data_IF_828412988088
#
_entry.id   IF_828412988088
#
_cell.length_a   1.000
_cell.length_b   1.000
_cell.length_c   1.000
_cell.angle_alpha   90.00
_cell.angle_beta   90.00
_cell.angle_gamma   90.00
#
_symmetry.space_group_name_H-M   'P 1'
#
loop_
_entity.id
_entity.type
_entity.pdbx_description
1 polymer ?
#
# COMPACT_ATOMS: atom_id res chain seq x y z
N UNK A 1 -13.58 19.24 9.48
CA UNK A 1 -12.55 17.60 10.02
C UNK A 1 -11.77 17.80 9.57
N UNK A 2 -10.10 18.14 10.41
CA UNK A 2 -9.10 17.60 9.80
C UNK A 2 -8.17 16.44 10.93
N UNK A 3 -7.53 15.49 9.95
CA UNK A 3 -6.37 14.88 10.88
C UNK A 3 -5.26 15.02 12.31
N UNK A 4 -5.73 14.69 12.84
CA UNK A 4 -4.90 14.69 14.23
C UNK A 4 -4.15 13.38 14.61
N UNK A 5 -3.00 13.76 14.94
CA UNK A 5 -2.34 12.60 15.54
C UNK A 5 -2.66 11.59 16.76
N UNK A 6 -1.58 11.35 17.59
CA UNK A 6 -2.25 10.17 18.51
C UNK A 6 -2.57 11.54 20.16
N UNK A 7 -1.89 11.96 19.95
CA UNK A 7 -1.97 13.41 20.98
C UNK A 7 -3.35 14.02 20.64
N UNK A 8 -3.69 14.31 19.63
CA UNK A 8 -4.76 15.25 19.40
C UNK A 8 -4.03 16.35 18.78
N UNK A 9 -3.15 16.12 18.25
CA UNK A 9 -2.37 17.48 17.13
C UNK A 9 -2.77 17.58 15.82
N UNK A 10 -3.39 18.56 15.32
CA UNK A 10 -3.47 19.03 13.99
C UNK A 10 -2.26 18.36 13.32
N UNK A 11 -2.82 17.62 12.21
CA UNK A 11 -1.87 16.70 11.46
C UNK A 11 -1.80 16.99 9.64
N UNK A 12 -0.99 17.94 9.28
CA UNK A 12 -0.91 18.41 7.47
C UNK A 12 -0.47 17.55 7.05
N UNK A 13 -0.88 16.56 6.18
CA UNK A 13 -0.14 15.51 5.29
C UNK A 13 -0.05 16.72 4.14
N UNK A 14 2.17 16.64 4.01
CA UNK A 14 2.79 16.94 3.24
C UNK A 14 3.57 15.85 2.20
N UNK A 15 2.77 15.40 1.21
CA UNK A 15 3.32 14.34 0.46
C UNK A 15 4.06 13.98 -0.56
N UNK A 16 5.09 13.12 -0.50
CA UNK A 16 5.79 12.81 -1.92
C UNK A 16 5.12 11.21 -2.53
N UNK A 17 5.25 11.22 -3.99
CA UNK A 17 4.68 9.78 -4.30
C UNK A 17 5.37 9.22 -4.84
N UNK A 18 6.64 8.51 -3.90
CA UNK A 18 7.37 7.74 -3.95
C UNK A 18 6.85 5.86 -4.35
N UNK A 19 6.33 6.07 -5.40
CA UNK A 19 5.60 4.61 -5.82
C UNK A 19 6.31 3.65 -5.53
N UNK A 20 6.92 3.62 -6.35
CA UNK A 20 8.39 2.36 -6.41
C UNK A 20 8.90 2.11 -5.25
N UNK A 21 9.24 2.93 -3.79
CA UNK A 21 10.19 2.95 -3.17
C UNK A 21 10.90 1.32 -2.95
N UNK A 22 9.43 0.86 -2.00
CA UNK A 22 9.75 -0.24 -1.58
C UNK A 22 10.43 -1.29 -2.69
N UNK A 23 10.10 -1.72 -3.92
CA UNK A 23 10.40 -2.55 -5.08
C UNK A 23 12.15 -1.77 -5.09
N UNK A 24 12.10 -0.56 -6.20
CA UNK A 24 12.84 0.05 -6.82
C UNK A 24 14.77 -0.15 -5.93
N UNK A 25 14.15 1.02 -4.69
CA UNK A 25 15.40 0.72 -3.76
C UNK A 25 16.35 -0.13 -3.06
N UNK A 26 17.77 -0.18 -2.88
CA UNK A 26 18.02 -1.07 -1.82
C UNK A 26 17.79 -0.49 -0.45
N UNK A 27 18.49 -0.88 0.78
CA UNK A 27 18.30 -0.09 1.95
C UNK A 27 19.01 0.52 1.91
N UNK A 28 20.06 1.32 1.80
CA UNK A 28 20.81 2.31 1.79
C UNK A 28 20.51 3.83 0.86
N UNK A 29 20.19 3.04 -0.42
CA UNK A 29 19.44 4.41 -1.00
C UNK A 29 17.99 4.30 -0.58
N UNK A 30 17.01 3.76 -0.24
CA UNK A 30 15.58 4.06 0.30
C UNK A 30 16.30 5.04 1.74
N UNK A 31 16.62 4.72 2.30
CA UNK A 31 17.32 5.47 3.65
C UNK A 31 17.68 7.00 3.41
N UNK A 32 18.74 7.18 2.35
CA UNK A 32 18.85 8.34 1.70
C UNK A 32 17.69 9.11 1.19
N UNK A 33 17.20 8.17 0.48
CA UNK A 33 15.54 9.41 0.12
C UNK A 33 14.77 10.08 0.56
N UNK A 34 14.75 9.03 1.98
CA UNK A 34 13.64 9.33 3.26
C UNK A 34 14.47 10.66 3.98
N UNK A 35 15.35 10.18 4.38
CA UNK A 35 15.93 11.36 4.82
C UNK A 35 16.48 12.82 4.04
N UNK A 36 16.14 12.51 2.79
CA UNK A 36 16.24 14.05 1.92
C UNK A 36 14.47 14.81 2.02
N UNK A 37 14.08 13.53 1.60
CA UNK A 37 12.55 14.04 1.62
C UNK A 37 12.05 14.59 3.15
N UNK A 38 12.42 13.85 4.47
CA UNK A 38 12.68 14.60 5.77
C UNK A 38 13.05 16.29 5.53
N UNK A 39 14.08 16.48 5.08
CA UNK A 39 15.33 17.14 5.61
C UNK A 39 14.37 18.64 4.17
N UNK A 40 13.66 18.21 3.42
CA UNK A 40 12.62 19.23 2.62
C UNK A 40 11.21 19.21 3.69
N UNK A 41 10.84 18.92 4.57
CA UNK A 41 9.23 19.17 4.76
C UNK A 41 8.76 17.67 4.82
N UNK A 42 8.72 17.09 3.85
CA UNK A 42 7.80 15.95 3.72
C UNK A 42 7.83 15.34 5.21
N UNK A 43 6.10 15.07 5.25
CA UNK A 43 6.15 13.93 6.44
C UNK A 43 5.05 13.04 6.04
N UNK A 44 4.72 12.65 4.63
CA UNK A 44 3.97 11.82 3.75
C UNK A 44 4.76 11.14 2.81
N UNK A 45 4.61 9.86 2.51
CA UNK A 45 5.22 9.17 1.38
C UNK A 45 3.92 8.00 1.07
N UNK A 46 3.56 8.04 0.05
CA UNK A 46 2.56 7.29 -1.07
C UNK A 46 3.26 6.33 -1.73
N UNK A 47 3.20 4.53 -1.49
CA UNK A 47 4.00 4.30 -1.77
C UNK A 47 3.31 2.72 -2.33
N UNK A 48 4.34 2.04 -2.79
CA UNK A 48 3.47 0.63 -3.28
C UNK A 48 4.19 -0.61 -2.70
N UNK A 49 3.45 -1.34 -1.75
CA UNK A 49 3.30 -2.42 -1.11
C UNK A 49 4.27 -3.77 -2.18
N UNK A 50 3.58 -3.79 -3.27
CA UNK A 50 3.66 -4.66 -4.32
C UNK A 50 3.60 -3.57 -5.61
N UNK A 51 5.05 -3.90 -6.24
CA UNK A 51 5.32 -3.12 -7.68
C UNK A 51 4.70 -4.04 -8.47
N UNK A 52 4.54 -3.48 -9.86
CA UNK A 52 4.21 -4.29 -11.12
C UNK A 52 4.76 -3.92 -12.12
N UNK A 53 5.03 -2.74 -12.27
CA UNK A 53 5.72 -2.50 -13.73
C UNK A 53 6.85 -1.24 -13.79
N UNK A 54 6.80 -0.29 -12.68
CA UNK A 54 7.34 0.65 -12.77
C UNK A 54 8.88 0.79 -12.22
N UNK A 55 9.18 -0.40 -11.34
CA UNK A 55 10.75 -0.39 -10.62
C UNK A 55 11.40 -1.27 -11.90
N UNK A 56 12.90 -0.83 -12.04
CA UNK A 56 13.74 -1.68 -12.59
C UNK A 56 14.18 -3.08 -12.39
N UNK A 57 12.87 -4.06 -11.64
CA UNK A 57 13.59 -5.07 -11.78
C UNK A 57 11.39 -6.18 -11.71
N UNK A 58 10.70 -5.07 -11.87
CA UNK A 58 9.32 -5.18 -11.57
C UNK A 58 9.02 -6.84 -12.23
N UNK A 59 8.62 -7.64 -11.38
CA UNK A 59 7.87 -7.57 -10.34
C UNK A 59 8.71 -7.94 -8.83
N UNK A 60 9.89 -8.15 -9.16
CA UNK A 60 11.01 -8.05 -8.32
C UNK A 60 11.79 -7.13 -7.52
N UNK A 61 12.24 -6.95 -6.01
CA UNK A 61 12.81 -5.76 -5.41
C UNK A 61 14.12 -5.62 -6.43
N UNK A 62 15.17 -4.54 -5.42
CA UNK A 62 16.35 -4.32 -5.70
C UNK A 62 17.15 -5.88 -5.76
N UNK A 63 16.85 -6.50 -4.76
CA UNK A 63 17.60 -7.78 -4.61
C UNK A 63 17.05 -8.98 -5.28
N UNK A 64 16.13 -8.96 -6.28
CA UNK A 64 16.09 -9.61 -7.21
C UNK A 64 14.30 -10.89 -6.73
N UNK A 65 14.27 -10.09 -5.28
CA UNK A 65 13.20 -11.05 -4.78
C UNK A 65 11.91 -10.77 -5.39
N UNK A 66 11.13 -11.63 -6.00
CA UNK A 66 9.67 -11.15 -6.46
C UNK A 66 8.78 -11.65 -4.83
N UNK A 67 7.10 -10.75 -4.79
CA UNK A 67 6.45 -10.49 -4.12
C UNK A 67 6.57 -11.90 -3.38
N UNK A 68 5.79 -12.85 -4.64
CA UNK A 68 5.22 -14.01 -4.34
C UNK A 68 5.93 -14.86 -4.97
N UNK A 69 6.39 -16.78 -4.68
CA UNK A 69 7.02 -17.50 -5.07
C UNK A 69 5.98 -17.97 -6.53
N UNK A 70 6.56 -18.57 -7.24
CA UNK A 70 6.44 -19.25 -8.37
C UNK A 70 4.92 -19.14 -9.29
N UNK A 71 4.84 -18.17 -9.95
CA UNK A 71 3.69 -17.53 -10.54
C UNK A 71 2.53 -17.57 -9.85
N UNK A 72 2.26 -17.84 -8.37
CA UNK A 72 1.70 -17.74 -7.94
C UNK A 72 0.97 -17.20 -6.68
N UNK A 73 0.81 -15.84 -7.72
CA UNK A 73 0.28 -14.69 -7.19
C UNK A 73 -0.91 -14.32 -5.96
N UNK A 74 -0.31 -13.68 -4.80
CA UNK A 74 -1.53 -14.00 -3.89
C UNK A 74 -1.32 -15.27 -2.93
N UNK A 75 -0.75 -15.96 -3.33
CA UNK A 75 -0.57 -17.80 -2.89
C UNK A 75 -0.09 -18.05 -1.56
N UNK A 76 1.86 -17.71 -1.74
CA UNK A 76 2.27 -17.65 -0.86
C UNK A 76 3.54 -16.65 -1.04
N UNK A 77 3.37 -15.81 0.03
CA UNK A 77 4.20 -14.94 0.21
C UNK A 77 5.35 -14.94 0.47
N UNK A 78 6.92 -14.03 -0.32
CA UNK A 78 8.27 -14.07 -0.35
C UNK A 78 8.58 -13.63 0.72
N UNK A 79 9.09 -14.45 2.25
CA UNK A 79 9.85 -13.59 3.41
C UNK A 79 10.86 -12.72 2.81
N UNK A 80 11.66 -12.92 1.85
CA UNK A 80 12.31 -11.82 1.78
C UNK A 80 12.20 -10.24 1.15
N UNK A 81 11.17 -10.72 0.17
CA UNK A 81 10.57 -9.46 0.05
C UNK A 81 10.07 -8.51 0.94
N UNK A 82 9.19 -9.32 1.52
CA UNK A 82 8.49 -8.61 2.78
C UNK A 82 9.33 -8.08 3.96
N UNK A 83 10.56 -8.95 4.26
CA UNK A 83 11.32 -8.10 5.08
C UNK A 83 12.05 -6.91 4.68
N UNK A 84 12.62 -7.15 3.50
CA UNK A 84 13.04 -5.79 2.77
C UNK A 84 12.05 -4.15 2.62
N UNK A 85 10.18 -4.64 2.39
CA UNK A 85 9.85 -3.69 2.78
C UNK A 85 9.30 -3.42 4.06
N UNK A 86 9.29 -4.89 5.31
CA UNK A 86 9.70 -4.27 6.71
C UNK A 86 10.84 -2.98 6.95
N UNK A 87 12.02 -3.24 6.42
CA UNK A 87 12.93 -2.53 6.82
C UNK A 87 12.84 -0.96 6.11
N UNK A 88 12.05 -0.87 5.45
CA UNK A 88 11.71 0.55 4.39
C UNK A 88 10.85 0.87 5.42
N UNK A 89 9.67 0.65 5.50
CA UNK A 89 8.51 0.81 6.46
C UNK A 89 9.03 1.35 8.16
N UNK A 90 9.99 0.60 8.14
CA UNK A 90 10.81 1.09 9.86
C UNK A 90 11.22 2.07 9.72
N UNK A 91 12.26 2.35 8.84
CA UNK A 91 12.91 3.63 8.42
C UNK A 91 12.23 4.62 8.59
N UNK A 92 10.84 4.51 7.67
CA UNK A 92 10.23 5.80 7.39
C UNK A 92 9.34 6.12 8.97
N UNK A 93 9.21 4.87 9.54
CA UNK A 93 8.44 5.35 11.00
C UNK A 93 9.57 5.85 11.82
N UNK A 94 10.88 5.78 11.69
CA UNK A 94 11.81 6.41 12.56
C UNK A 94 12.35 7.38 12.30
N UNK A 95 12.23 8.20 11.21
CA UNK A 95 11.63 9.55 10.79
C UNK A 95 10.97 10.24 10.73
N UNK A 96 9.65 9.34 11.41
CA UNK A 96 8.58 10.09 11.51
C UNK A 96 7.56 10.36 10.57
N UNK A 97 7.68 9.92 9.35
CA UNK A 97 6.89 9.75 7.95
C UNK A 97 5.70 8.89 8.54
N UNK A 98 4.59 9.33 8.06
CA UNK A 98 2.94 8.61 7.50
C UNK A 98 3.50 7.88 6.21
N UNK A 99 2.89 6.89 6.17
CA UNK A 99 3.08 5.80 5.12
C UNK A 99 1.69 5.43 4.56
N UNK A 100 1.33 5.91 3.68
CA UNK A 100 0.25 5.98 2.40
C UNK A 100 0.18 4.61 1.76
N UNK A 101 0.01 3.85 2.26
CA UNK A 101 0.36 2.09 1.60
C UNK A 101 -0.54 1.79 0.75
N UNK A 102 -0.16 1.51 -0.59
CA UNK A 102 -1.05 0.76 -1.35
C UNK A 102 -0.89 -0.79 -1.24
N UNK A 103 -1.85 -1.84 -1.00
CA UNK A 103 -1.56 -3.18 -0.40
C UNK A 103 -1.10 -4.22 -2.48
N UNK A 104 -2.19 -3.28 -2.94
CA UNK A 104 -1.91 -4.37 -4.17
C UNK A 104 -2.67 -3.03 -5.32
N UNK A 105 -1.31 -2.04 -5.64
CA UNK A 105 -2.50 -1.02 -6.40
C UNK A 105 -2.64 -1.81 -8.04
N UNK A 106 -3.80 -1.37 -8.37
CA UNK A 106 -4.68 -1.72 -9.47
C UNK A 106 -3.73 -1.38 -11.23
N UNK A 107 -3.61 -0.54 -11.21
CA UNK A 107 -2.93 -0.15 -12.55
C UNK A 107 -3.97 0.98 -13.32
N UNK A 108 -3.62 2.04 -13.78
CA UNK A 108 -4.64 2.43 -14.60
C UNK A 108 -5.58 2.05 -15.65
N UNK A 109 -6.85 1.78 -15.49
CA UNK A 109 -7.92 1.43 -16.38
C UNK A 109 -7.72 -0.25 -15.99
N UNK A 110 -7.25 -0.80 -14.67
CA UNK A 110 -6.98 -2.36 -14.70
C UNK A 110 -6.11 -3.00 -15.18
N UNK A 111 -5.33 -2.09 -16.26
CA UNK A 111 -4.28 -2.27 -17.36
C UNK A 111 -3.04 -2.89 -16.33
N UNK A 112 -1.85 -3.11 -17.09
CA UNK A 112 -0.43 -4.06 -17.40
C UNK A 112 0.44 -2.98 -16.03
N UNK A 113 -0.08 -1.55 -15.40
CA UNK A 113 0.34 -1.20 -14.42
C UNK A 113 0.12 -1.41 -13.27
N UNK A 114 -0.68 -2.43 -12.43
CA UNK A 114 -0.99 -2.66 -11.11
C UNK A 114 -1.44 -3.73 -11.53
N UNK A 115 -1.96 -4.89 -10.69
CA UNK A 115 -2.41 -6.27 -10.29
C UNK A 115 -3.57 -6.45 -10.44
N UNK A 116 -4.69 -5.82 -11.47
CA UNK A 116 -5.96 -5.70 -10.90
C UNK A 116 -6.53 -7.21 -11.76
N UNK A 117 -5.60 -7.17 -12.79
CA UNK A 117 -5.65 -8.76 -13.68
C UNK A 117 -4.96 -10.36 -13.05
N UNK A 118 -4.31 -9.99 -11.59
CA UNK A 118 -3.64 -11.11 -11.04
C UNK A 118 -4.63 -11.19 -9.93
N UNK A 119 -4.76 -10.15 -9.39
CA UNK A 119 -6.27 -10.23 -8.12
C UNK A 119 -7.70 -10.66 -8.75
N UNK A 120 -8.21 -10.72 -9.99
CA UNK A 120 -9.07 -11.16 -10.97
C UNK A 120 -8.65 -12.67 -11.48
N UNK A 121 -7.57 -12.84 -11.49
CA UNK A 121 -7.23 -14.67 -11.56
C UNK A 121 -7.01 -15.18 -9.79
N UNK A 122 -6.69 -14.56 -9.24
CA UNK A 122 -6.45 -15.00 -7.76
C UNK A 122 -7.90 -15.56 -6.69
N UNK A 123 -8.93 -14.82 -7.14
CA UNK A 123 -10.06 -14.20 -6.68
C UNK A 123 -10.20 -14.18 -5.00
N UNK A 124 -11.48 -13.34 -4.75
CA UNK A 124 -11.40 -13.64 -3.57
C UNK A 124 -11.10 -14.18 -1.92
N UNK A 125 -11.10 -15.45 -2.10
CA UNK A 125 -10.37 -15.80 -1.05
C UNK A 125 -9.16 -16.23 -1.30
N UNK A 126 -7.99 -16.36 -1.89
CA UNK A 126 -6.74 -15.57 -1.66
C UNK A 126 -6.60 -14.03 -1.45
N UNK A 127 -7.01 -13.23 -2.29
CA UNK A 127 -6.90 -11.97 -1.41
C UNK A 127 -7.43 -11.37 -0.27
N UNK A 128 -8.56 -12.60 0.62
CA UNK A 128 -9.03 -12.36 2.05
C UNK A 128 -7.45 -13.21 2.56
N UNK A 129 -6.93 -13.90 2.23
CA UNK A 129 -5.73 -14.66 3.12
C UNK A 129 -4.28 -13.55 2.51
N UNK A 130 -4.31 -13.21 1.69
CA UNK A 130 -3.29 -12.18 1.58
C UNK A 130 -3.72 -10.79 2.32
N UNK A 131 -4.80 -10.33 2.68
CA UNK A 131 -5.33 -9.13 3.38
C UNK A 131 -4.68 -9.50 4.48
N UNK A 132 -5.28 -10.77 5.12
CA UNK A 132 -4.34 -10.97 6.41
C UNK A 132 -3.27 -11.53 6.51
N UNK A 133 -2.42 -11.81 5.93
CA UNK A 133 -0.89 -11.94 5.95
C UNK A 133 -0.34 -10.44 6.19
N UNK A 134 -0.62 -9.36 4.93
CA UNK A 134 -0.45 -7.70 5.70
C UNK A 134 -0.70 -7.52 6.86
N UNK A 135 -2.07 -7.38 7.04
CA UNK A 135 -2.26 -6.73 8.26
C UNK A 135 -2.12 -7.41 9.41
N UNK A 136 -1.17 -8.75 9.62
CA UNK A 136 -0.67 -9.18 10.67
C UNK A 136 0.74 -9.04 10.37
N UNK A 137 1.36 -9.04 9.37
CA UNK A 137 2.39 -8.22 9.30
C UNK A 137 2.95 -6.76 10.08
N UNK A 138 1.64 -6.04 9.57
CA UNK A 138 2.00 -4.60 9.08
C UNK A 138 1.54 -4.19 10.63
N UNK A 139 0.28 -4.51 11.32
CA UNK A 139 -0.13 -3.99 12.51
C UNK A 139 0.52 -3.61 13.71
N UNK A 140 1.72 -3.75 13.45
CA UNK A 140 3.56 -3.29 14.54
C UNK A 140 3.28 -2.04 14.19
N UNK A 141 2.99 -1.05 12.84
CA UNK A 141 3.41 -0.26 12.30
C UNK A 141 2.35 1.07 12.71
N UNK A 142 2.27 2.17 13.76
CA UNK A 142 1.43 2.90 13.95
C UNK A 142 1.30 3.83 13.27
N UNK A 143 1.73 3.95 11.75
CA UNK A 143 2.47 5.38 11.18
C UNK A 143 1.88 4.72 9.80
N UNK A 144 0.72 4.07 9.22
CA UNK A 144 0.50 3.03 7.92
C UNK A 144 -1.00 3.45 8.00
N UNK A 145 -1.44 4.43 6.56
CA UNK A 145 -2.73 4.52 6.48
C UNK A 145 -2.51 3.69 4.93
N UNK A 146 -3.72 2.31 4.57
CA UNK A 146 -3.73 1.73 3.33
C UNK A 146 -4.73 2.23 2.70
N UNK A 147 -4.00 2.33 1.00
CA UNK A 147 -4.48 3.06 0.41
C UNK A 147 -5.67 2.41 -0.47
N UNK A 148 -6.56 1.52 -0.64
CA UNK A 148 -7.27 0.72 -1.19
C UNK A 148 -7.20 1.37 -3.03
N UNK A 149 -7.57 0.26 -3.71
CA UNK A 149 -7.72 0.88 -5.41
C UNK A 149 -6.39 0.78 -6.25
N UNK A 150 -6.12 1.95 -7.10
CA UNK A 150 -5.02 2.85 -7.43
C UNK A 150 -5.33 3.31 -9.36
N UNK A 151 -5.49 4.30 -9.76
CA UNK A 151 -6.14 4.82 -10.83
C UNK A 151 -7.42 3.58 -11.32
N UNK A 152 -7.86 3.57 -10.79
CA UNK A 152 -8.82 2.31 -11.42
C UNK A 152 -10.31 2.00 -10.51
N UNK A 153 -11.28 2.16 -10.99
CA UNK A 153 -12.65 1.95 -10.88
C UNK A 153 -12.87 0.43 -10.84
N UNK A 154 -12.65 -0.43 -10.21
CA UNK A 154 -12.74 -2.04 -10.57
C UNK A 154 -14.59 -2.39 -10.85
N UNK A 155 -14.77 -2.96 -11.76
CA UNK A 155 -16.14 -3.66 -12.00
C UNK A 155 -16.53 -4.56 -10.80
N UNK A 156 -15.66 -5.24 -10.83
CA UNK A 156 -15.33 -6.27 -9.16
C UNK A 156 -14.93 -5.73 -8.09
N UNK A 157 -15.88 -5.22 -7.57
CA UNK A 157 -15.02 -3.99 -5.95
C UNK A 157 -14.68 -5.68 -5.25
N UNK A 158 -15.65 -6.71 -5.05
CA UNK A 158 -15.20 -7.58 -3.98
C UNK A 158 -13.75 -8.00 -4.17
N UNK A 159 -13.00 -7.72 -5.28
CA UNK A 159 -11.17 -8.03 -5.18
C UNK A 159 -10.32 -7.31 -4.14
N UNK A 160 -11.17 -5.61 -3.90
CA UNK A 160 -10.55 -4.59 -3.53
C UNK A 160 -11.44 -4.68 -1.69
N UNK A 161 -12.46 -5.17 -1.70
CA UNK A 161 -12.77 -5.57 -0.43
C UNK A 161 -12.22 -6.81 0.43
N UNK A 162 -12.25 -7.77 -0.29
CA UNK A 162 -11.13 -9.37 -0.06
C UNK A 162 -10.01 -8.48 0.80
N UNK A 163 -9.15 -8.00 0.14
CA UNK A 163 -8.06 -7.63 0.94
C UNK A 163 -8.47 -6.67 2.09
N UNK A 164 -9.17 -5.55 1.89
CA UNK A 164 -9.17 -4.41 2.86
C UNK A 164 -9.95 -5.33 4.03
N UNK A 165 -10.88 -6.41 3.85
CA UNK A 165 -11.26 -7.36 4.57
C UNK A 165 -10.58 -7.75 6.16
N UNK A 166 -9.45 -8.76 5.33
CA UNK A 166 -8.41 -9.52 5.28
C UNK A 166 -7.64 -8.63 6.55
N UNK A 167 -7.43 -7.37 5.92
CA UNK A 167 -6.60 -6.15 6.88
C UNK A 167 -7.24 -6.00 8.17
N UNK A 168 -8.06 -5.89 7.96
CA UNK A 168 -9.45 -5.22 9.25
C UNK A 168 -9.32 -6.40 9.52
N UNK A 169 -9.53 -7.44 9.83
CA UNK A 169 -9.96 -8.72 10.59
C UNK A 169 -8.57 -9.07 11.83
N UNK A 170 -7.42 -8.52 11.75
CA UNK A 170 -6.23 -8.91 11.80
C UNK A 170 -5.40 -7.59 12.75
N UNK A 171 -6.06 -6.19 11.99
CA UNK A 171 -5.54 -4.63 12.28
C UNK A 171 -7.35 -3.97 12.33
N UNK A 172 -7.90 -4.14 13.79
CA UNK A 172 -9.45 -3.21 13.51
C UNK A 172 -9.48 -2.31 13.20
N UNK A 173 -8.70 -1.89 14.02
CA UNK A 173 -7.63 0.11 13.93
C UNK A 173 -7.72 1.01 12.97
N UNK A 174 -6.75 0.18 11.81
CA UNK A 174 -6.10 0.37 10.84
C UNK A 174 -6.97 0.86 9.92
N UNK A 175 -6.50 2.21 9.91
CA UNK A 175 -6.82 3.38 8.63
C UNK A 175 -6.71 3.36 7.41
N UNK A 176 -7.90 3.32 6.60
CA UNK A 176 -7.84 3.26 4.91
C UNK A 176 -8.03 4.04 4.70
N UNK A 177 -8.10 4.27 3.18
CA UNK A 177 -8.47 5.58 1.97
C UNK A 177 -8.74 4.97 0.75
N UNK A 178 -8.86 5.66 -0.07
CA UNK A 178 -9.11 4.50 -1.78
C UNK A 178 -8.36 5.95 -2.58
N UNK A 179 -7.44 5.15 -3.68
CA UNK A 179 -7.28 5.52 -4.85
C UNK A 179 -7.96 4.98 -5.91
N UNK A 180 -9.00 6.26 -6.33
CA UNK A 180 -9.91 5.59 -7.30
C UNK A 180 -9.49 6.17 -8.99
N UNK A 181 -10.27 5.58 -9.31
CA UNK A 181 -9.69 6.56 -11.22
C UNK A 181 -9.59 7.90 -11.31
N UNK A 182 -9.14 8.62 -12.15
CA UNK A 182 -9.24 9.87 -12.68
C UNK A 182 -10.58 10.59 -12.70
N UNK A 183 -10.69 11.80 -12.08
CA UNK A 183 -11.74 12.39 -12.29
C UNK A 183 -12.74 11.84 -11.13
N UNK A 184 -12.71 10.34 -10.34
CA UNK A 184 -13.59 10.34 -9.74
C UNK A 184 -13.41 10.40 -8.05
N UNK A 185 -14.40 11.29 -7.53
CA UNK A 185 -14.67 11.47 -5.89
C UNK A 185 -14.80 10.22 -5.15
N UNK A 186 -13.74 9.24 -4.32
CA UNK A 186 -13.92 8.40 -3.79
C UNK A 186 -15.23 8.07 -3.04
N UNK A 187 -16.19 8.82 -2.10
CA UNK A 187 -16.94 8.75 -1.62
C UNK A 187 -18.36 8.37 -3.22
N UNK A 188 -18.47 8.80 -4.46
CA UNK A 188 -19.21 8.59 -5.23
C UNK A 188 -19.20 6.64 -5.18
N UNK A 189 -17.90 6.39 -5.58
CA UNK A 189 -17.55 5.10 -6.25
C UNK A 189 -17.82 3.97 -4.73
N UNK A 190 -17.05 4.48 -3.67
CA UNK A 190 -16.76 3.88 -2.49
C UNK A 190 -17.69 4.26 -0.97
N UNK A 191 -18.00 5.04 -1.13
CA UNK A 191 -18.79 5.89 0.20
C UNK A 191 -19.57 5.00 0.96
N UNK A 192 -19.37 3.59 1.38
CA UNK A 192 -20.50 2.58 2.62
C UNK A 192 -19.27 2.04 2.93
N UNK A 193 -17.98 1.59 2.28
CA UNK A 193 -16.83 0.70 2.68
C UNK A 193 -16.39 0.86 4.49
N UNK A 194 -16.84 0.29 5.05
CA UNK A 194 -16.02 -0.14 6.56
C UNK A 194 -14.82 0.29 6.78
N UNK A 195 -13.95 0.10 5.94
CA UNK A 195 -12.41 0.29 5.36
C UNK A 195 -12.15 2.06 5.45
N UNK A 196 -13.29 3.05 4.76
CA UNK A 196 -12.82 3.81 3.93
C UNK A 196 -13.18 4.88 5.22
N UNK A 197 -11.44 5.29 6.25
CA UNK A 197 -11.98 5.54 7.06
C UNK A 197 -11.51 7.00 7.15
N UNK A 198 -10.57 7.65 5.77
CA UNK A 198 -10.19 8.88 5.43
C UNK A 198 -10.46 9.22 4.23
N UNK A 199 -10.96 10.05 3.86
CA UNK A 199 -11.67 10.66 2.27
C UNK A 199 -10.50 11.47 1.93
N UNK A 200 -10.07 11.07 0.54
CA UNK A 200 -9.08 11.87 -0.18
C UNK A 200 -9.51 13.04 -1.63
#
# INVERSE_FOLDING_TARGET
NYPVDSEGHPFFMHGDSAWSLIADLKDEEADLYLEDRKARGFNTVLVNLLEHRFSRNAPANAYGERPFADNGDFVVPNEAYFAHADRILQKACELGFLVLLAPAYLGYGGGDEGWYQEMAAAGAERLDAYGRFVGRRYRRFDNIIWVNGGDYNPADKDLVRAVAKGILEEDPDALGTVHGAPETAPLEFWGHEPWLKVNN
#
